data_IF_753223720522
#
_entry.id   IF_753223720522
#
_cell.length_a   1.000
_cell.length_b   1.000
_cell.length_c   1.000
_cell.angle_alpha   90.00
_cell.angle_beta   90.00
_cell.angle_gamma   90.00
#
_symmetry.space_group_name_H-M   'P 1'
#
loop_
_entity.id
_entity.type
_entity.pdbx_description
1 polymer ?
#
# COMPACT_ATOMS: atom_id res chain seq x y z
N UNK A 1 -3.85 9.45 11.48
CA UNK A 1 -4.26 9.72 10.86
C UNK A 1 -4.53 8.70 9.49
N UNK A 2 -5.76 8.36 9.15
CA UNK A 2 -6.12 7.01 8.12
C UNK A 2 -5.79 7.74 6.55
N UNK A 3 -5.14 6.95 5.63
CA UNK A 3 -4.63 6.91 4.33
C UNK A 3 -6.20 7.17 3.36
N UNK A 4 -6.51 7.32 3.02
CA UNK A 4 -7.53 7.93 1.52
C UNK A 4 -7.01 7.40 0.57
N UNK A 5 -8.00 6.42 0.14
CA UNK A 5 -7.36 5.44 -1.39
C UNK A 5 -7.95 6.01 -2.63
N UNK A 6 -7.42 6.57 -3.75
CA UNK A 6 -8.14 6.52 -5.30
C UNK A 6 -8.46 4.99 -6.27
N UNK A 7 -9.06 4.94 -6.51
CA UNK A 7 -9.00 3.65 -7.73
C UNK A 7 -8.91 4.11 -9.02
N UNK A 8 -8.23 3.50 -9.97
CA UNK A 8 -8.21 4.05 -11.42
C UNK A 8 -8.00 2.15 -12.29
N UNK A 9 -8.54 2.75 -13.29
CA UNK A 9 -7.87 1.84 -14.32
C UNK A 9 -7.44 2.09 -15.50
N UNK A 10 -6.48 1.80 -15.97
CA UNK A 10 -6.14 2.04 -17.40
C UNK A 10 -7.37 1.63 -18.36
N UNK A 11 -7.21 2.84 -19.35
CA UNK A 11 -8.72 2.69 -20.46
C UNK A 11 -8.28 1.02 -21.20
N UNK A 12 -9.59 0.48 -20.92
CA UNK A 12 -9.53 -0.75 -21.55
C UNK A 12 -9.13 -1.79 -21.09
N UNK A 13 -8.87 -1.56 -19.39
CA UNK A 13 -8.30 -2.54 -18.88
C UNK A 13 -9.02 -2.75 -17.40
N UNK A 14 -10.24 -3.42 -17.43
CA UNK A 14 -11.10 -3.63 -16.42
C UNK A 14 -10.94 -4.68 -15.54
N UNK A 15 -9.92 -5.49 -15.51
CA UNK A 15 -9.13 -6.56 -14.41
C UNK A 15 -8.04 -5.78 -13.88
N UNK A 16 -8.08 -4.39 -13.92
CA UNK A 16 -6.29 -3.90 -13.22
C UNK A 16 -6.68 -2.49 -12.66
N UNK A 17 -6.48 -2.84 -11.25
CA UNK A 17 -6.63 -1.46 -10.45
C UNK A 17 -5.43 -0.96 -10.09
N UNK A 18 -5.53 0.34 -10.29
CA UNK A 18 -4.25 1.38 -9.58
C UNK A 18 -4.92 2.09 -8.16
N UNK A 19 -3.72 1.16 -7.30
CA UNK A 19 -4.88 1.97 -6.24
C UNK A 19 -3.63 3.03 -5.91
N UNK A 20 -4.10 4.81 -5.77
CA UNK A 20 -3.42 5.30 -5.15
C UNK A 20 -3.67 6.12 -4.25
N UNK A 21 -3.10 6.93 -3.40
CA UNK A 21 -2.94 8.05 -2.45
C UNK A 21 -2.02 9.29 -2.63
N UNK A 22 -2.47 10.25 -1.88
CA UNK A 22 -1.74 11.73 -2.15
C UNK A 22 -1.31 11.86 -0.83
N UNK A 23 0.26 11.38 -0.99
CA UNK A 23 1.42 11.39 0.42
C UNK A 23 1.82 13.22 0.83
N UNK A 24 2.06 12.76 2.14
CA UNK A 24 2.18 14.17 2.67
C UNK A 24 3.41 14.51 2.38
N UNK A 25 4.06 13.59 1.98
CA UNK A 25 5.73 14.22 1.39
C UNK A 25 5.40 14.45 -0.56
N UNK A 26 4.53 14.82 -0.58
CA UNK A 26 4.04 15.54 -2.41
C UNK A 26 4.26 13.98 -2.81
N UNK A 27 4.13 12.93 -2.96
CA UNK A 27 4.49 11.91 -3.86
C UNK A 27 3.41 11.22 -4.12
N UNK A 28 2.75 10.47 -4.73
CA UNK A 28 1.76 9.64 -5.44
C UNK A 28 1.76 8.19 -5.83
N UNK A 29 1.72 7.86 -4.47
CA UNK A 29 2.02 6.34 -4.55
C UNK A 29 1.13 5.30 -5.30
N UNK A 30 1.23 3.84 -6.18
CA UNK A 30 0.85 3.44 -7.13
C UNK A 30 1.00 2.04 -7.22
N UNK A 31 0.58 1.22 -5.89
CA UNK A 31 0.23 -0.39 -6.02
C UNK A 31 -1.09 -0.46 -7.61
N UNK A 32 -0.01 -1.68 -8.66
CA UNK A 32 -1.14 -1.91 -9.33
C UNK A 32 -1.43 -3.66 -9.25
N UNK A 33 -2.58 -3.66 -8.92
CA UNK A 33 -3.51 -5.59 -8.81
C UNK A 33 -4.29 -5.59 -10.21
N UNK A 34 -3.73 -7.16 -10.19
CA UNK A 34 -4.54 -7.81 -11.25
C UNK A 34 -5.60 -8.16 -10.99
N UNK A 35 -6.81 -7.99 -11.20
CA UNK A 35 -7.10 -9.36 -10.94
C UNK A 35 -7.27 -11.19 -10.68
N UNK A 36 -7.27 -11.65 -9.81
CA UNK A 36 -6.95 -13.10 -9.82
C UNK A 36 -5.65 -12.92 -9.69
N UNK A 37 -4.94 -12.15 -9.46
CA UNK A 37 -3.53 -12.43 -8.76
C UNK A 37 -3.58 -13.07 -7.49
N UNK A 38 -2.42 -13.92 -7.52
CA UNK A 38 -2.13 -14.55 -5.84
C UNK A 38 -1.78 -14.08 -4.99
N UNK A 39 -0.84 -12.80 -5.43
CA UNK A 39 0.15 -12.12 -4.63
C UNK A 39 -0.49 -10.77 -4.73
N UNK A 40 -0.78 -9.96 -3.57
CA UNK A 40 -0.46 -8.52 -2.75
C UNK A 40 0.27 -7.81 -4.17
N UNK A 41 -0.16 -6.67 -4.86
CA UNK A 41 0.98 -5.36 -5.15
C UNK A 41 1.16 -4.92 -3.97
N UNK A 42 2.18 -3.93 -4.10
CA UNK A 42 2.75 -2.79 -3.17
C UNK A 42 3.55 -1.87 -3.59
N UNK A 43 3.62 -0.49 -3.10
CA UNK A 43 4.55 0.45 -3.29
C UNK A 43 5.00 0.83 -1.80
N UNK A 44 6.23 1.54 -1.81
CA UNK A 44 7.17 2.03 -0.29
C UNK A 44 7.09 3.49 -0.72
N UNK A 45 6.34 4.13 -0.55
CA UNK A 45 6.63 5.83 -0.56
C UNK A 45 8.36 5.98 0.19
N UNK A 46 8.95 7.09 -0.20
CA UNK A 46 10.23 7.61 0.34
C UNK A 46 10.14 8.04 1.40
N UNK A 47 8.87 8.71 1.92
CA UNK A 47 8.86 8.94 3.26
C UNK A 47 8.57 7.99 4.73
N UNK A 48 8.71 6.52 4.11
CA UNK A 48 8.46 5.71 4.62
C UNK A 48 6.94 4.97 4.92
N UNK A 49 6.10 5.25 3.83
CA UNK A 49 4.80 4.90 4.26
C UNK A 49 5.06 3.70 3.03
N UNK A 50 4.38 2.32 3.34
CA UNK A 50 4.15 0.98 2.76
C UNK A 50 2.60 1.20 2.46
N UNK A 51 2.19 0.61 1.36
CA UNK A 51 0.56 -0.36 1.26
C UNK A 51 0.59 -1.28 0.30
N UNK A 52 -0.08 -2.05 0.43
CA UNK A 52 -0.25 -3.14 0.02
C UNK A 52 -1.68 -3.22 -0.81
N UNK A 53 -2.28 -3.92 -1.98
CA UNK A 53 -3.25 -4.37 -2.45
C UNK A 53 -3.58 -5.40 -2.74
N UNK A 54 -4.16 -5.91 -2.51
CA UNK A 54 -4.65 -7.86 -3.54
C UNK A 54 -4.85 -8.52 -2.27
N UNK A 55 -4.92 -9.64 -2.28
CA UNK A 55 -5.32 -11.16 -1.60
C UNK A 55 -4.33 -11.24 -0.66
N UNK A 56 -4.60 -11.03 0.80
CA UNK A 56 -3.86 -11.20 1.78
C UNK A 56 -2.77 -9.73 1.61
N UNK A 57 -3.17 -9.16 1.66
CA UNK A 57 -2.18 -7.26 1.81
C UNK A 57 -2.10 -7.43 3.10
N UNK A 58 -2.64 -7.52 4.18
CA UNK A 58 -2.77 -7.13 5.55
C UNK A 58 -1.30 -8.22 5.91
N UNK A 59 -1.13 -9.77 5.50
CA UNK A 59 -0.12 -10.67 5.97
C UNK A 59 1.16 -10.02 5.21
N UNK A 60 0.74 -10.01 3.94
CA UNK A 60 1.63 -9.27 3.16
C UNK A 60 2.56 -8.08 3.90
N UNK A 61 1.85 -7.04 4.04
CA UNK A 61 2.62 -6.10 4.54
C UNK A 61 3.33 -6.28 5.80
N UNK A 62 2.84 -7.02 6.96
CA UNK A 62 2.94 -7.57 8.17
C UNK A 62 4.99 -8.51 7.54
N UNK A 63 4.65 -9.46 7.05
CA UNK A 63 5.88 -9.66 7.09
C UNK A 63 6.74 -8.70 5.97
N UNK A 64 6.49 -8.27 5.00
CA UNK A 64 7.48 -6.61 4.70
C UNK A 64 8.18 -6.13 6.01
N UNK A 65 7.31 -5.33 6.77
CA UNK A 65 7.49 -4.52 7.84
C UNK A 65 8.84 -5.22 8.59
N UNK A 66 8.22 -6.51 9.04
CA UNK A 66 8.91 -7.49 9.85
C UNK A 66 10.35 -7.92 8.99
N UNK A 67 10.38 -8.17 7.74
CA UNK A 67 11.37 -8.46 7.74
C UNK A 67 12.55 -6.91 7.17
N UNK A 68 12.18 -6.07 6.83
CA UNK A 68 12.69 -4.83 6.93
C UNK A 68 13.17 -4.03 8.20
N UNK A 69 12.52 -4.45 9.83
CA UNK A 69 12.91 -4.49 10.34
C UNK A 69 14.09 -5.05 10.79
N UNK A 70 13.97 -6.56 10.81
CA UNK A 70 14.85 -7.55 10.84
C UNK A 70 16.63 -7.19 10.01
N UNK A 71 16.05 -6.25 9.00
CA UNK A 71 17.36 -5.68 8.23
C UNK A 71 17.96 -4.54 8.85
N UNK A 72 16.77 -3.83 9.86
CA UNK A 72 17.22 -2.48 10.01
C UNK A 72 17.36 -1.11 8.95
N UNK A 73 16.51 -1.57 8.30
CA UNK A 73 16.50 -0.53 6.96
C UNK A 73 15.06 0.21 7.41
N UNK A 74 14.23 0.54 8.23
CA UNK A 74 13.63 1.15 9.00
C UNK A 74 14.03 1.64 9.86
N UNK A 75 15.14 1.70 10.40
CA UNK A 75 15.89 2.32 11.97
C UNK A 75 15.74 3.63 12.25
N UNK A 76 15.27 4.41 11.06
CA UNK A 76 14.92 6.01 10.61
C UNK A 76 13.87 6.43 11.00
N UNK A 77 12.63 5.91 10.93
CA UNK A 77 11.11 6.05 10.53
C UNK A 77 10.70 5.52 12.12
N UNK A 78 11.35 4.22 12.66
CA UNK A 78 11.12 3.55 13.94
C UNK A 78 9.14 2.83 13.67
N UNK A 79 8.83 2.48 14.85
CA UNK A 79 7.66 1.77 14.61
C UNK A 79 6.76 1.91 13.79
N UNK A 80 6.08 0.91 12.77
CA UNK A 80 4.64 1.23 12.07
C UNK A 80 3.21 1.13 12.91
N UNK A 81 2.61 2.37 12.64
CA UNK A 81 0.66 1.70 12.59
C UNK A 81 0.72 0.59 11.52
N UNK A 82 0.09 -0.24 11.42
CA UNK A 82 -0.66 -0.99 10.50
C UNK A 82 -2.03 -1.23 10.13
N UNK A 83 -2.80 -0.39 9.30
CA UNK A 83 -3.98 -0.53 9.10
C UNK A 83 -4.50 -1.28 7.80
N UNK A 84 -5.77 -1.29 8.04
CA UNK A 84 -6.58 -2.57 7.34
C UNK A 84 -7.72 -1.48 6.20
N UNK A 85 -7.85 -1.27 4.90
CA UNK A 85 -9.07 -0.90 4.78
C UNK A 85 -9.80 -1.78 2.92
N UNK A 86 -10.65 -1.33 2.70
CA UNK A 86 -11.29 -2.05 1.82
C UNK A 86 -11.33 -0.65 0.28
N UNK A 87 -11.60 -0.95 -1.04
CA UNK A 87 -11.91 -0.27 -1.75
C UNK A 87 -12.33 -0.53 -3.17
N UNK A 88 -13.19 -0.12 -3.72
CA UNK A 88 -14.23 -0.72 -4.75
C UNK A 88 -12.85 -0.61 -5.46
N UNK A 89 -13.09 -2.13 -6.54
CA UNK A 89 -12.22 -2.36 -7.81
C UNK A 89 -12.81 -1.87 -8.83
N UNK A 90 -11.76 -1.90 -10.02
CA UNK A 90 -13.21 -1.27 -11.18
C UNK A 90 -13.63 -2.13 -11.88
N UNK A 91 -13.71 -3.77 -11.57
CA UNK A 91 -14.76 -5.01 -11.61
C UNK A 91 -15.74 -4.75 -10.37
N UNK A 92 -16.08 -3.82 -9.75
CA UNK A 92 -17.20 -4.25 -9.03
C UNK A 92 -17.05 -5.00 -7.69
N UNK A 93 -15.81 -5.62 -7.35
CA UNK A 93 -15.61 -6.09 -5.88
C UNK A 93 -14.70 -5.26 -5.31
N UNK A 94 -14.92 -5.82 -4.02
CA UNK A 94 -13.99 -4.96 -2.84
C UNK A 94 -12.57 -5.88 -3.40
N UNK A 95 -11.70 -4.75 -2.80
CA UNK A 95 -10.43 -4.95 -3.15
C UNK A 95 -9.38 -4.72 -1.62
N UNK A 96 -8.82 -5.57 -1.15
CA UNK A 96 -8.14 -5.12 -0.03
C UNK A 96 -7.04 -4.13 0.40
N UNK A 97 -6.65 -3.60 1.00
CA UNK A 97 -5.73 -2.42 1.24
C UNK A 97 -5.15 -2.24 2.80
N UNK A 98 -4.10 -2.84 2.77
CA UNK A 98 -3.40 -2.48 3.74
C UNK A 98 -2.24 -1.14 3.76
N UNK A 99 -2.02 -0.81 4.86
CA UNK A 99 -0.96 0.10 4.74
C UNK A 99 -0.15 0.36 6.30
N UNK A 100 1.08 1.03 6.25
CA UNK A 100 1.89 1.14 7.07
C UNK A 100 2.10 2.59 7.36
N UNK A 101 2.07 3.04 8.65
CA UNK A 101 2.00 4.45 8.96
C UNK A 101 3.54 4.31 9.55
N UNK A 102 4.67 4.83 9.35
CA UNK A 102 5.84 4.90 10.32
C UNK A 102 5.41 5.91 11.29
N UNK A 103 5.96 5.72 12.89
CA UNK A 103 5.78 7.09 13.92
C UNK A 103 6.46 8.19 13.28
N UNK A 104 7.67 8.34 12.40
CA UNK A 104 8.36 9.10 11.80
C UNK A 104 8.17 9.07 10.40
N UNK A 105 8.07 10.29 9.49
CA UNK A 105 8.22 10.41 8.08
C UNK A 105 9.59 10.57 8.15
N UNK A 106 10.39 10.04 6.86
CA UNK A 106 11.57 10.03 6.51
C UNK A 106 11.38 11.72 5.62
N UNK A 107 11.95 12.62 6.00
CA UNK A 107 12.86 14.13 5.20
C UNK A 107 12.80 14.03 3.81
N UNK A 108 12.32 14.64 2.91
CA UNK A 108 12.92 14.51 1.12
C UNK A 108 13.60 15.71 1.17
#
# INVERSE_FOLDING_TARGET
MALSFGVRAPKGQTDMAWVTYDCACGCHPNARYRRGAAEAAHEHCCCGIVHFVGPEALGALRSYLEERRARGEDADVGPYAVHETRVTAPWGGDLPVAYGLPAHLRAH
#
